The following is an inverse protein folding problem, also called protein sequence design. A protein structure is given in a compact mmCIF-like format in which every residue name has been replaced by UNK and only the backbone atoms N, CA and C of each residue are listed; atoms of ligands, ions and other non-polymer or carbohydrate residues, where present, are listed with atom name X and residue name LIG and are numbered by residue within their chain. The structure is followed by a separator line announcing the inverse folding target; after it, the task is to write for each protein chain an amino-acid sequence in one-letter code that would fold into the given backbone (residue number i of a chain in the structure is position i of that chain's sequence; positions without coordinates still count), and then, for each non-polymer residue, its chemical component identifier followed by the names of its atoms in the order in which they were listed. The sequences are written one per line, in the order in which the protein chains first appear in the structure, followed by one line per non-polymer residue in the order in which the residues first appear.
data_IF_959341187595
#
_entry.id   IF_959341187595
#
_cell.length_a   1.000
_cell.length_b   1.000
_cell.length_c   1.000
_cell.angle_alpha   90.00
_cell.angle_beta   90.00
_cell.angle_gamma   90.00
#
_symmetry.space_group_name_H-M   'P 1'
#
loop_
_entity.id
_entity.type
_entity.pdbx_description
1 polymer ?
#
# COMPACT_ATOMS: atom_id res chain seq x y z
N UNK A 1 -13.39 5.63 12.04
CA UNK A 1 -15.11 5.92 11.98
C UNK A 1 -15.29 4.40 12.28
N UNK A 2 -15.31 3.25 11.33
CA UNK A 2 -15.24 2.32 11.73
C UNK A 2 -15.32 1.19 13.23
N UNK A 3 -14.19 2.05 13.30
CA UNK A 3 -13.39 2.29 15.19
C UNK A 3 -14.16 2.65 16.25
N UNK A 4 -15.53 3.63 15.88
CA UNK A 4 -15.97 4.47 16.58
C UNK A 4 -17.75 3.66 16.75
N UNK A 5 -17.81 3.52 15.77
CA UNK A 5 -19.53 3.20 15.66
C UNK A 5 -19.36 2.00 14.52
N UNK A 6 -20.48 0.93 14.96
CA UNK A 6 -20.24 -0.16 14.24
C UNK A 6 -21.18 0.45 13.06
N UNK A 7 -20.38 0.11 11.69
CA UNK A 7 -20.84 0.56 10.37
C UNK A 7 -20.99 -0.59 9.42
N UNK A 8 -22.36 -1.35 9.34
CA UNK A 8 -22.17 -2.21 8.59
C UNK A 8 -22.83 -1.65 6.78
N UNK A 9 -21.90 -0.81 5.84
CA UNK A 9 -22.42 0.16 5.13
C UNK A 9 -20.59 -0.14 4.37
N UNK A 10 -21.11 -0.07 2.70
CA UNK A 10 -20.09 0.56 1.82
C UNK A 10 -19.66 2.11 2.19
N UNK A 11 -18.31 2.34 1.42
CA UNK A 11 -17.90 3.60 1.94
C UNK A 11 -19.17 4.59 0.95
N UNK A 12 -19.88 4.21 -0.08
CA UNK A 12 -20.54 4.71 -1.13
C UNK A 12 -22.16 4.95 -0.54
N UNK A 13 -22.09 4.20 0.52
CA UNK A 13 -23.75 4.41 1.02
C UNK A 13 -23.41 5.04 2.48
N UNK A 14 -22.41 4.97 2.57
CA UNK A 14 -22.07 5.94 3.82
C UNK A 14 -21.81 7.41 3.20
N UNK A 15 -21.09 7.82 2.12
CA UNK A 15 -21.40 8.96 1.69
C UNK A 15 -22.48 9.28 0.96
N UNK A 16 -23.45 8.98 0.89
CA UNK A 16 -25.07 9.00 -0.01
C UNK A 16 -25.76 8.95 1.57
N UNK A 17 -25.68 8.73 2.78
CA UNK A 17 -26.19 8.84 4.02
C UNK A 17 -25.84 10.57 4.62
N UNK A 18 -24.59 10.91 4.45
CA UNK A 18 -24.02 11.93 5.01
C UNK A 18 -24.30 13.13 3.94
N UNK A 19 -24.52 12.85 2.80
CA UNK A 19 -25.07 13.83 2.04
C UNK A 19 -26.72 14.21 2.26
N UNK A 20 -27.15 12.72 2.61
CA UNK A 20 -28.92 12.93 3.27
C UNK A 20 -29.12 13.96 4.41
N UNK A 21 -28.24 13.73 5.25
CA UNK A 21 -27.88 13.91 6.20
C UNK A 21 -27.56 15.42 6.59
N UNK A 22 -27.36 16.41 5.38
CA UNK A 22 -26.51 17.57 5.25
C UNK A 22 -25.22 17.75 5.04
N UNK A 23 -24.42 16.55 5.30
CA UNK A 23 -22.83 16.41 5.81
C UNK A 23 -22.63 16.21 3.94
N UNK A 24 -22.23 17.12 2.99
CA UNK A 24 -21.87 16.50 2.07
C UNK A 24 -20.45 16.09 1.43
N UNK A 25 -20.75 14.91 0.85
CA UNK A 25 -19.55 14.23 0.86
C UNK A 25 -18.91 14.47 -1.13
N UNK A 26 -17.67 15.62 -0.48
CA UNK A 26 -17.27 15.88 -1.49
C UNK A 26 -16.18 15.16 -2.47
N UNK A 27 -15.63 14.11 -2.22
CA UNK A 27 -14.93 12.83 -2.53
C UNK A 27 -14.72 11.66 -1.97
N UNK A 28 -15.05 10.75 -2.55
CA UNK A 28 -15.03 9.24 -2.19
C UNK A 28 -13.13 8.56 -2.87
N UNK A 29 -11.96 8.42 -2.35
CA UNK A 29 -11.06 8.07 -2.87
C UNK A 29 -10.42 6.55 -2.32
N UNK A 30 -10.43 5.53 -2.93
CA UNK A 30 -10.45 4.08 -2.91
C UNK A 30 -8.73 4.03 -3.14
N UNK A 31 -8.00 3.00 -2.37
CA UNK A 31 -7.05 3.39 -1.98
C UNK A 31 -6.43 1.96 -2.57
N UNK A 32 -5.64 1.50 -3.32
CA UNK A 32 -5.04 0.11 -3.51
C UNK A 32 -6.00 -0.58 -4.68
N UNK A 33 -6.86 0.09 -5.11
CA UNK A 33 -7.96 -1.16 -6.20
C UNK A 33 -7.21 -1.53 -7.54
N UNK A 34 -5.74 -0.49 -7.98
CA UNK A 34 -5.33 -1.06 -8.84
C UNK A 34 -3.84 -1.99 -8.27
N UNK A 35 -3.44 -2.23 -7.22
CA UNK A 35 -2.19 -3.06 -6.24
C UNK A 35 -2.04 -4.49 -6.56
N UNK A 36 -2.11 -4.78 -7.35
CA UNK A 36 -1.84 -6.21 -7.11
C UNK A 36 -0.60 -6.78 -7.04
N UNK A 37 -0.88 -8.37 -6.07
CA UNK A 37 0.37 -9.21 -5.64
C UNK A 37 1.63 -8.26 -5.13
N UNK A 38 0.78 -6.99 -3.70
CA UNK A 38 1.69 -6.27 -3.12
C UNK A 38 2.12 -7.19 -2.06
N UNK A 39 3.36 -7.16 -1.67
CA UNK A 39 3.50 -8.15 -0.28
C UNK A 39 4.63 -6.99 0.74
N UNK A 40 4.47 -7.23 1.61
CA UNK A 40 5.55 -6.88 2.86
C UNK A 40 7.04 -7.66 2.69
N UNK A 41 7.95 -7.00 1.89
CA UNK A 41 9.44 -7.57 2.21
C UNK A 41 10.25 -6.94 3.82
N UNK A 42 11.19 -7.65 4.12
CA UNK A 42 12.10 -7.37 5.26
C UNK A 42 13.20 -7.38 4.17
N UNK A 43 14.17 -5.71 4.62
CA UNK A 43 15.88 -5.69 3.80
C UNK A 43 16.48 -6.51 4.55
N UNK A 44 17.13 -8.05 4.48
CA UNK A 44 18.09 -8.19 5.28
C UNK A 44 19.74 -7.80 4.98
N UNK A 45 19.90 -7.29 3.31
CA UNK A 45 21.75 -6.61 2.91
C UNK A 45 21.12 -5.93 1.68
N UNK A 46 21.93 -4.59 1.73
CA UNK A 46 22.00 -4.16 0.79
C UNK A 46 23.67 -3.81 0.26
N UNK A 47 23.83 -4.11 -1.09
CA UNK A 47 25.31 -3.46 -1.67
C UNK A 47 25.31 -2.58 -2.56
N UNK A 48 26.07 -1.66 -2.57
CA UNK A 48 26.29 -0.97 -3.94
C UNK A 48 26.45 -2.02 -5.48
N UNK A 49 25.77 -1.59 -6.44
CA UNK A 49 25.49 -1.92 -7.95
C UNK A 49 26.69 -2.25 -8.32
N UNK A 50 27.54 -3.07 -9.07
CA UNK A 50 28.67 -2.51 -9.25
C UNK A 50 29.15 -2.15 -10.97
N UNK A 51 27.71 -1.70 -11.54
CA UNK A 51 28.07 -0.97 -13.02
C UNK A 51 27.25 0.31 -12.58
N UNK A 52 27.02 1.04 -11.57
CA UNK A 52 25.91 2.08 -11.35
C UNK A 52 25.80 2.64 -9.69
N UNK A 53 26.98 3.78 -9.86
CA UNK A 53 27.05 4.68 -8.38
C UNK A 53 25.61 4.99 -7.67
N UNK A 54 24.68 5.42 -8.67
CA UNK A 54 23.38 5.74 -7.82
C UNK A 54 22.33 4.37 -8.11
N UNK A 55 22.94 2.80 -7.99
CA UNK A 55 22.21 2.00 -7.47
C UNK A 55 22.56 1.07 -6.35
N UNK A 56 21.40 0.09 -5.76
CA UNK A 56 21.69 -0.57 -4.97
C UNK A 56 21.24 -1.89 -5.20
N UNK A 57 22.15 -2.82 -4.75
CA UNK A 57 21.07 -4.22 -4.49
C UNK A 57 20.80 -4.43 -3.01
N UNK A 58 19.41 -4.55 -2.77
CA UNK A 58 18.53 -4.91 -1.84
C UNK A 58 18.18 -6.27 -2.02
N UNK A 59 18.57 -7.16 -1.19
CA UNK A 59 18.28 -8.38 -0.76
C UNK A 59 17.53 -8.46 -0.23
N UNK A 60 15.85 -9.20 -0.47
CA UNK A 60 14.64 -8.60 0.37
C UNK A 60 13.88 -9.86 0.57
N UNK A 61 13.69 -10.38 2.21
CA UNK A 61 13.29 -11.54 2.19
C UNK A 61 11.68 -11.02 2.01
N UNK A 62 10.52 -11.67 1.19
CA UNK A 62 9.29 -11.31 0.90
C UNK A 62 8.42 -12.57 2.00
N UNK A 63 8.94 -13.97 2.67
CA UNK A 63 7.80 -14.85 3.11
C UNK A 63 8.13 -16.07 2.19
N UNK A 64 8.87 -16.17 0.99
CA UNK A 64 9.54 -16.80 0.19
C UNK A 64 10.44 -17.39 0.63
N UNK A 65 10.47 -18.95 -0.21
CA UNK A 65 11.79 -19.93 0.22
C UNK A 65 13.68 -19.20 -0.40
N UNK A 66 13.13 -18.69 -1.31
CA UNK A 66 14.29 -17.70 -1.62
C UNK A 66 14.14 -16.11 -1.72
N UNK A 67 15.66 -15.82 -1.51
CA UNK A 67 15.35 -14.27 -1.60
C UNK A 67 15.51 -13.61 -2.72
N UNK A 68 14.87 -12.50 -2.79
CA UNK A 68 14.14 -11.45 -3.87
C UNK A 68 15.65 -10.66 -4.06
N UNK A 69 16.23 -10.44 -5.35
CA UNK A 69 17.04 -9.52 -5.08
C UNK A 69 16.84 -8.40 -6.26
N UNK A 70 16.38 -6.79 -5.61
CA UNK A 70 16.10 -5.61 -6.31
C UNK A 70 16.78 -4.78 -6.36
N UNK A 71 16.64 -4.13 -7.50
CA UNK A 71 17.41 -3.36 -7.42
C UNK A 71 16.64 -1.69 -7.51
N UNK A 72 17.28 -1.05 -6.89
CA UNK A 72 16.57 0.39 -6.09
C UNK A 72 17.48 1.30 -6.06
N UNK A 73 17.11 2.36 -6.91
CA UNK A 73 18.10 3.87 -6.73
C UNK A 73 17.52 4.95 -5.54
N UNK A 74 16.93 4.49 -4.79
CA UNK A 74 16.45 5.26 -3.73
C UNK A 74 17.54 5.06 -2.48
#
# INVERSE_FOLDING_TARGET
LKEFVKINASATEIAEKLTLSGSETEKIVQHGKSLKNIVVGNIKEIKPHPDADKLRLAYVDVGKKDMLTIVCGA
#
